data_IF_928883101283
#
_entry.id   IF_928883101283
#
_cell.length_a   1.000
_cell.length_b   1.000
_cell.length_c   1.000
_cell.angle_alpha   90.00
_cell.angle_beta   90.00
_cell.angle_gamma   90.00
#
_symmetry.space_group_name_H-M   'P 1'
#
loop_
_entity.id
_entity.type
_entity.pdbx_description
1 polymer ?
#
# COMPACT_ATOMS: atom_id res chain seq x y z
N UNK A 1 11.27 9.07 -12.60
CA UNK A 1 10.17 8.98 -11.21
C UNK A 1 10.00 8.29 -10.36
N UNK A 2 9.99 8.17 -8.93
CA UNK A 2 9.93 7.25 -7.94
C UNK A 2 7.64 6.79 -8.19
N UNK A 3 8.03 5.98 -7.44
CA UNK A 3 6.42 5.39 -7.55
C UNK A 3 6.16 6.15 -6.45
N UNK A 4 6.68 5.88 -5.42
CA UNK A 4 6.54 6.72 -3.85
C UNK A 4 6.28 8.87 -4.05
N UNK A 5 7.01 8.79 -5.22
CA UNK A 5 6.66 10.49 -5.62
C UNK A 5 5.29 10.84 -6.47
N UNK A 6 5.07 9.72 -7.46
CA UNK A 6 3.50 9.87 -7.50
C UNK A 6 2.41 9.52 -7.25
N UNK A 7 3.03 8.44 -5.69
CA UNK A 7 1.35 8.50 -4.60
C UNK A 7 1.87 9.51 -3.94
N UNK A 8 2.75 10.04 -3.32
CA UNK A 8 2.61 11.48 -2.84
C UNK A 8 1.69 12.84 -3.52
N UNK A 9 2.19 12.38 -4.53
CA UNK A 9 1.38 13.81 -5.53
C UNK A 9 0.16 13.82 -5.36
N UNK A 10 -0.29 12.47 -5.39
CA UNK A 10 -1.79 12.01 -5.52
C UNK A 10 -2.91 12.32 -4.36
N UNK A 11 -1.66 11.97 -3.35
CA UNK A 11 -2.14 12.21 -2.03
C UNK A 11 -2.46 13.86 -1.64
N UNK A 12 -1.26 14.35 -2.65
CA UNK A 12 -1.16 16.30 -2.13
C UNK A 12 -2.59 16.68 -3.01
N UNK A 13 -2.38 16.21 -4.47
CA UNK A 13 -3.98 16.91 -5.41
C UNK A 13 -4.84 16.20 -4.80
N UNK A 14 -5.26 15.31 -3.97
CA UNK A 14 -6.62 14.42 -3.56
C UNK A 14 -7.04 15.79 -2.35
N UNK A 15 -5.65 16.13 -1.25
CA UNK A 15 -5.99 16.60 -0.15
C UNK A 15 -6.02 18.46 -0.64
N UNK A 16 -5.74 18.67 -1.55
CA UNK A 16 -5.76 19.65 -1.67
C UNK A 16 -7.42 20.09 -2.95
N UNK A 17 -7.63 19.08 -3.49
CA UNK A 17 -8.80 19.01 -4.05
C UNK A 17 -10.32 18.95 -3.45
N UNK A 18 -9.97 18.24 -1.84
CA UNK A 18 -11.22 17.95 -1.01
C UNK A 18 -10.61 18.05 0.13
N UNK A 19 -10.55 18.92 0.34
CA UNK A 19 -9.90 19.42 2.19
C UNK A 19 -10.44 19.06 3.22
N UNK A 20 -10.22 18.37 4.18
CA UNK A 20 -10.67 17.70 5.49
C UNK A 20 -11.64 16.70 5.01
N UNK A 21 -12.07 16.11 3.98
CA UNK A 21 -12.93 14.71 3.86
C UNK A 21 -12.36 13.62 4.38
N UNK A 22 -10.97 13.62 4.11
CA UNK A 22 -10.25 12.61 3.86
C UNK A 22 -10.42 11.39 5.39
N UNK A 23 -10.81 10.97 6.01
CA UNK A 23 -10.77 9.60 7.24
C UNK A 23 -9.69 9.00 7.13
N UNK A 24 -8.45 9.45 7.68
CA UNK A 24 -7.15 8.88 7.84
C UNK A 24 -7.14 7.66 8.14
N UNK A 25 -7.69 7.58 9.23
CA UNK A 25 -8.07 5.89 10.04
C UNK A 25 -8.47 5.05 8.88
N UNK A 26 -9.21 5.27 8.12
CA UNK A 26 -10.63 4.43 7.38
C UNK A 26 -9.28 4.11 6.09
N UNK A 27 -8.56 5.41 5.45
CA UNK A 27 -7.82 4.59 4.69
C UNK A 27 -6.59 4.22 4.94
N UNK A 28 -5.67 3.98 6.23
CA UNK A 28 -4.64 2.93 6.66
C UNK A 28 -5.77 1.88 7.08
N UNK A 29 -7.05 1.78 7.44
CA UNK A 29 -7.11 0.81 7.69
C UNK A 29 -7.88 0.02 5.97
N UNK A 30 -8.26 0.49 5.08
CA UNK A 30 -8.84 0.23 3.88
C UNK A 30 -7.09 -0.30 3.40
N UNK A 31 -6.44 0.45 3.47
CA UNK A 31 -4.62 0.08 2.81
C UNK A 31 -3.91 -1.20 3.59
N UNK A 32 -4.48 -1.68 4.68
CA UNK A 32 -4.31 -2.80 5.35
C UNK A 32 -5.03 -3.87 4.52
N UNK A 33 -6.15 -3.82 4.44
CA UNK A 33 -7.07 -4.68 3.50
C UNK A 33 -6.56 -5.17 2.19
N UNK A 34 -6.54 -3.93 1.31
CA UNK A 34 -5.34 -3.92 0.18
C UNK A 34 -4.69 -4.63 -0.07
N UNK A 35 -3.14 -4.47 1.45
CA UNK A 35 -2.41 -5.30 1.20
C UNK A 35 -2.44 -6.55 1.67
N UNK A 36 -3.57 -6.91 2.59
CA UNK A 36 -3.70 -8.48 2.89
C UNK A 36 -4.04 -9.18 1.80
N UNK A 37 -4.95 -8.45 0.64
CA UNK A 37 -5.35 -9.41 -0.38
C UNK A 37 -4.58 -8.74 -1.48
N UNK A 38 -3.71 -8.12 -1.91
CA UNK A 38 -2.66 -8.21 -3.00
C UNK A 38 -1.29 -9.08 -2.34
N UNK A 39 -1.08 -9.19 -0.80
CA UNK A 39 -0.33 -9.94 -0.36
C UNK A 39 -0.69 -11.78 -0.36
N UNK A 40 -1.93 -12.12 -0.23
CA UNK A 40 -2.54 -13.01 -0.50
C UNK A 40 -2.56 -13.47 -2.21
N UNK A 41 -2.68 -12.89 -3.03
CA UNK A 41 -2.60 -12.93 -4.49
C UNK A 41 -1.07 -12.80 -4.89
N UNK A 42 -0.11 -12.60 -3.99
CA UNK A 42 1.19 -12.89 -4.80
C UNK A 42 1.94 -14.45 -3.82
N UNK A 43 1.28 -14.57 -2.82
CA UNK A 43 1.47 -15.89 -2.27
C UNK A 43 1.32 -16.86 -2.80
N UNK A 44 0.06 -16.70 -3.61
CA UNK A 44 -0.69 -17.58 -3.99
C UNK A 44 0.01 -17.92 -5.38
N UNK A 45 0.26 -17.08 -5.95
CA UNK A 45 1.34 -16.94 -7.02
C UNK A 45 2.54 -17.29 -6.76
N UNK A 46 2.91 -17.10 -6.25
CA UNK A 46 4.34 -17.80 -5.45
C UNK A 46 4.64 -19.22 -5.29
N UNK A 47 3.46 -19.51 -4.73
CA UNK A 47 3.36 -20.89 -4.67
C UNK A 47 3.33 -22.13 -5.50
N UNK A 48 1.66 -21.81 -6.72
CA UNK A 48 1.56 -22.25 -7.44
C UNK A 48 3.03 -22.27 -8.64
N UNK A 49 4.21 -21.39 -8.73
CA UNK A 49 5.12 -21.01 -9.27
C UNK A 49 6.47 -21.89 -8.57
N UNK A 50 5.99 -22.59 -7.34
CA UNK A 50 6.96 -22.89 -7.03
C UNK A 50 6.87 -24.76 -6.55
N UNK A 51 5.81 -24.56 -6.91
CA UNK A 51 5.39 -26.39 -6.58
C UNK A 51 6.32 -27.28 -7.37
N UNK A 52 7.09 -27.19 -8.64
CA UNK A 52 8.04 -27.86 -8.97
C UNK A 52 9.42 -27.94 -7.90
N UNK A 53 9.29 -26.80 -7.43
CA UNK A 53 10.83 -26.54 -6.37
C UNK A 53 10.56 -27.38 -4.77
N UNK A 54 8.92 -27.05 -4.36
CA UNK A 54 8.63 -28.22 -3.79
C UNK A 54 9.03 -29.73 -3.48
N UNK A 55 9.39 -30.37 -4.29
CA UNK A 55 10.09 -31.56 -4.30
C UNK A 55 11.56 -31.79 -3.73
N UNK A 56 12.17 -30.23 -4.25
CA UNK A 56 13.34 -30.29 -3.56
C UNK A 56 13.46 -29.67 -2.04
N UNK A 57 12.91 -29.06 -1.77
CA UNK A 57 13.04 -27.89 -0.54
C UNK A 57 11.36 -27.56 -0.41
N UNK A 58 10.69 -28.72 0.49
CA UNK A 58 9.10 -28.78 0.95
C UNK A 58 8.95 -27.47 1.51
N UNK A 59 9.79 -26.84 2.51
CA UNK A 59 9.56 -25.23 3.08
C UNK A 59 9.71 -24.18 2.35
N UNK A 60 10.06 -23.76 1.26
CA UNK A 60 10.09 -23.59 0.40
C UNK A 60 8.51 -22.43 -0.24
N UNK A 61 7.67 -23.13 -0.97
CA UNK A 61 6.75 -22.50 -1.43
C UNK A 61 5.77 -21.73 0.10
N UNK A 62 5.97 -22.54 1.35
CA UNK A 62 5.14 -21.69 2.40
C UNK A 62 5.68 -20.42 3.30
N UNK A 63 7.31 -20.65 2.84
CA UNK A 63 8.33 -19.64 3.39
C UNK A 63 8.27 -17.86 2.37
N UNK A 64 8.01 -18.75 0.87
CA UNK A 64 7.58 -17.31 0.17
C UNK A 64 6.25 -17.06 0.41
N UNK A 65 5.21 -17.77 0.38
CA UNK A 65 3.57 -17.29 0.50
C UNK A 65 3.52 -16.74 1.88
N UNK A 66 4.54 -16.43 2.99
CA UNK A 66 4.53 -15.76 4.34
C UNK A 66 5.24 -14.72 4.11
N UNK A 67 6.06 -14.83 3.13
CA UNK A 67 6.86 -13.36 2.64
C UNK A 67 5.97 -12.41 2.07
N UNK A 68 5.46 -13.09 0.76
CA UNK A 68 4.42 -12.42 -0.27
C UNK A 68 3.42 -11.66 0.65
N UNK A 69 2.81 -12.06 1.42
CA UNK A 69 1.43 -11.39 2.38
C UNK A 69 2.32 -10.25 3.34
N UNK A 70 3.36 -10.79 4.10
CA UNK A 70 4.31 -9.64 4.86
C UNK A 70 4.31 -8.47 3.53
N UNK A 71 5.04 -8.98 2.86
CA UNK A 71 5.76 -7.98 2.02
C UNK A 71 4.47 -7.05 1.21
N UNK A 72 2.76 -7.48 0.64
CA UNK A 72 1.88 -7.02 0.17
C UNK A 72 1.30 -5.92 1.60
N UNK A 73 1.40 -7.05 2.94
CA UNK A 73 0.82 -5.43 3.76
C UNK A 73 1.83 -4.34 3.82
N UNK A 74 3.21 -4.71 4.13
CA UNK A 74 4.32 -3.49 4.44
C UNK A 74 4.05 -2.54 3.20
N UNK A 75 3.89 -3.40 1.98
CA UNK A 75 3.94 -2.19 0.84
C UNK A 75 3.00 -0.81 0.80
N UNK A 76 1.39 -1.88 1.04
CA UNK A 76 0.55 -1.26 0.87
C UNK A 76 0.61 -0.02 1.98
N UNK A 77 0.84 -0.38 3.28
CA UNK A 77 1.12 0.53 4.67
C UNK A 77 1.58 1.41 4.13
N UNK A 78 3.01 1.18 3.75
CA UNK A 78 4.08 2.61 3.23
C UNK A 78 3.43 3.39 2.74
N UNK A 79 2.53 3.15 1.03
CA UNK A 79 2.31 3.91 0.26
C UNK A 79 0.70 4.68 0.60
N UNK A 80 0.35 4.03 1.65
CA UNK A 80 -1.24 4.23 2.15
C UNK A 80 -0.39 5.31 3.61
N UNK A 81 0.31 5.65 3.89
CA UNK A 81 1.00 6.60 4.57
C UNK A 81 1.67 7.75 3.87
N UNK A 82 2.56 7.24 2.94
CA UNK A 82 2.83 8.32 2.45
C UNK A 82 1.65 9.31 1.43
N UNK A 83 0.70 8.13 1.15
CA UNK A 83 -0.57 8.92 0.46
C UNK A 83 -1.66 9.81 1.35
N UNK A 84 -1.64 9.75 2.52
CA UNK A 84 -2.03 10.45 3.73
C UNK A 84 -1.05 11.43 4.23
N UNK A 85 -0.07 11.34 4.11
CA UNK A 85 1.05 12.36 4.01
C UNK A 85 0.67 13.46 3.08
N UNK A 86 0.36 13.59 1.77
CA UNK A 86 0.40 13.94 0.94
C UNK A 86 -0.84 14.65 1.15
N UNK A 87 -2.21 14.02 1.25
CA UNK A 87 -3.55 14.52 2.01
C UNK A 87 -3.13 15.97 3.34
N UNK A 88 -2.74 15.71 3.95
CA UNK A 88 -2.68 16.14 4.37
C UNK A 88 -2.03 18.05 4.19
N UNK A 89 -0.59 17.59 3.54
CA UNK A 89 0.33 18.50 2.87
C UNK A 89 -1.24 19.50 2.17
N UNK A 90 -2.14 18.66 1.46
CA UNK A 90 -3.01 19.30 0.14
C UNK A 90 -3.42 19.69 0.52
N UNK A 91 -4.13 19.64 2.19
CA UNK A 91 -5.08 20.36 2.88
C UNK A 91 -4.47 21.71 3.64
N UNK A 92 -2.84 21.69 4.25
CA UNK A 92 -2.72 22.66 4.40
C UNK A 92 -2.50 23.82 3.36
N UNK A 93 -1.49 23.32 2.19
CA UNK A 93 -1.57 24.58 1.22
C UNK A 93 -3.16 24.74 0.83
N UNK A 94 -4.28 24.16 0.80
CA UNK A 94 -5.61 24.68 0.65
C UNK A 94 -6.12 25.88 0.99
N UNK A 95 -5.65 25.40 2.34
CA UNK A 95 -6.39 26.52 3.74
C UNK A 95 -5.13 27.80 3.49
N UNK A 96 -3.99 27.47 3.26
CA UNK A 96 -2.95 28.95 2.86
C UNK A 96 -3.68 29.61 2.26
N UNK A 97 -4.19 29.38 0.67
CA UNK A 97 -4.60 29.91 -0.43
C UNK A 97 -6.08 30.61 0.07
N UNK A 98 -6.93 29.69 0.53
CA UNK A 98 -8.45 30.49 0.58
C UNK A 98 -8.76 31.24 2.01
N UNK A 99 -7.39 31.54 3.02
CA UNK A 99 -7.38 32.64 3.71
C UNK A 99 -6.53 33.61 2.91
#
# INVERSE_FOLDING_TARGET
MSLTFIVFLLGLVYGFANPGREDRLRLIRNSLIVGVIFGALIALAFFIFTIPAAFAMPVLPLLGGVAGILAGIFAALYFGVVFAVGTIIGDMLESLIKR
#
